data_IF_717973073736
#
_entry.id   IF_717973073736
#
_cell.length_a   1.000
_cell.length_b   1.000
_cell.length_c   1.000
_cell.angle_alpha   90.00
_cell.angle_beta   90.00
_cell.angle_gamma   90.00
#
_symmetry.space_group_name_H-M   'P 1'
#
loop_
_entity.id
_entity.type
_entity.pdbx_description
1 polymer ?
#
# COMPACT_ATOMS: atom_id res chain seq x y z
N UNK A 1 -1.67 29.64 -15.29
CA UNK A 1 -1.45 28.28 -14.20
C UNK A 1 -2.54 27.96 -14.49
N UNK A 2 -3.17 26.86 -15.21
CA UNK A 2 -4.26 25.73 -15.35
C UNK A 2 -4.39 25.11 -13.17
N UNK A 3 -5.07 25.56 -12.46
CA UNK A 3 -5.07 24.63 -11.37
C UNK A 3 -5.52 23.25 -11.30
N UNK A 4 -4.83 22.29 -11.30
CA UNK A 4 -4.99 20.97 -11.44
C UNK A 4 -5.37 20.84 -9.79
N UNK A 5 -6.78 20.15 -10.25
CA UNK A 5 -7.31 19.81 -8.58
C UNK A 5 -6.64 19.00 -8.03
N UNK A 6 -5.63 18.87 -7.06
CA UNK A 6 -5.20 17.83 -6.36
C UNK A 6 -6.48 16.73 -6.19
N UNK A 7 -7.74 16.92 -5.88
CA UNK A 7 -8.35 15.71 -5.30
C UNK A 7 -10.16 16.27 -5.53
N UNK A 8 -10.89 15.80 -6.28
CA UNK A 8 -12.26 15.91 -6.15
C UNK A 8 -12.84 14.98 -5.60
N UNK A 9 -14.57 15.22 -5.15
CA UNK A 9 -15.44 14.62 -4.75
C UNK A 9 -16.03 13.77 -5.63
N UNK A 10 -16.30 12.38 -5.89
CA UNK A 10 -17.12 11.74 -6.05
C UNK A 10 -18.96 11.72 -5.69
N UNK A 11 -19.64 12.33 -6.81
CA UNK A 11 -20.92 12.48 -7.01
C UNK A 11 -21.97 11.66 -6.33
N UNK A 12 -22.60 11.46 -5.32
CA UNK A 12 -23.49 10.60 -5.73
C UNK A 12 -22.88 9.00 -4.72
N UNK A 13 -21.59 9.57 -4.14
CA UNK A 13 -20.84 8.19 -3.12
C UNK A 13 -21.49 8.35 -2.13
N UNK A 14 -21.49 7.16 -1.39
CA UNK A 14 -22.08 7.07 -0.16
C UNK A 14 -21.22 6.01 0.67
N UNK A 15 -20.33 6.26 1.30
CA UNK A 15 -19.86 7.41 1.92
C UNK A 15 -19.13 8.29 0.93
N UNK A 16 -19.32 9.44 0.86
CA UNK A 16 -18.40 10.28 0.15
C UNK A 16 -16.97 9.91 -0.29
N UNK A 17 -16.53 9.50 -1.19
CA UNK A 17 -15.26 9.96 -1.93
C UNK A 17 -14.47 10.96 -2.40
N UNK A 18 -13.51 10.39 -2.20
CA UNK A 18 -12.46 11.65 -3.31
C UNK A 18 -11.55 11.02 -4.04
N UNK A 19 -11.85 11.57 -5.43
CA UNK A 19 -10.30 10.76 -6.43
C UNK A 19 -9.36 11.64 -6.58
N UNK A 20 -8.50 11.30 -6.59
CA UNK A 20 -6.77 11.74 -6.72
C UNK A 20 -6.15 11.72 -7.86
N UNK A 21 -6.95 12.44 -8.84
CA UNK A 21 -6.48 12.67 -10.39
C UNK A 21 -4.95 12.64 -10.52
N UNK A 22 -4.16 13.68 -10.46
CA UNK A 22 -2.40 13.45 -10.26
C UNK A 22 -1.84 12.31 -10.23
N UNK A 23 -2.36 11.88 -8.88
CA UNK A 23 -1.31 10.47 -8.35
C UNK A 23 -2.26 9.07 -8.89
N UNK A 24 -3.28 9.01 -9.43
CA UNK A 24 -4.09 8.09 -10.01
C UNK A 24 -3.07 8.05 -11.37
N UNK A 25 -3.41 8.99 -12.19
CA UNK A 25 -2.20 9.35 -13.33
C UNK A 25 -0.70 8.97 -12.83
N UNK A 26 -0.43 8.97 -12.06
CA UNK A 26 0.95 8.86 -11.67
C UNK A 26 1.61 7.46 -11.62
N UNK A 27 0.15 6.55 -11.37
CA UNK A 27 -0.01 5.28 -10.73
C UNK A 27 0.06 4.14 -11.96
N UNK A 28 -1.28 4.88 -12.93
CA UNK A 28 -0.91 4.28 -14.05
C UNK A 28 0.71 4.20 -15.26
N UNK A 29 1.12 5.29 -14.81
CA UNK A 29 2.38 5.66 -15.80
C UNK A 29 3.14 4.54 -14.91
N UNK A 30 3.65 4.72 -13.91
CA UNK A 30 4.67 3.72 -13.17
C UNK A 30 4.29 2.21 -13.38
N UNK A 31 2.70 2.03 -13.68
CA UNK A 31 2.40 0.44 -13.93
C UNK A 31 2.74 -0.36 -15.08
N UNK A 32 2.87 0.99 -16.28
CA UNK A 32 2.85 0.25 -17.63
C UNK A 32 4.57 0.65 -17.95
N UNK A 33 4.83 1.22 -17.03
CA UNK A 33 6.81 1.68 -17.50
C UNK A 33 7.38 0.42 -16.46
N UNK A 34 6.31 -0.56 -15.90
CA UNK A 34 7.42 -1.72 -14.93
C UNK A 34 6.72 -2.80 -15.64
N UNK A 35 5.56 -2.60 -16.63
CA UNK A 35 4.62 -3.74 -17.03
C UNK A 35 4.48 -3.59 -18.86
N UNK A 36 5.66 -2.65 -19.10
CA UNK A 36 4.76 -2.36 -20.34
C UNK A 36 4.87 -3.21 -21.85
N UNK A 37 5.74 -4.22 -21.64
CA UNK A 37 5.43 -5.55 -22.31
C UNK A 37 4.56 -6.34 -22.30
N UNK A 38 4.25 -6.71 -21.05
CA UNK A 38 2.54 -7.67 -20.35
C UNK A 38 2.11 -7.08 -20.85
N UNK A 39 1.34 -5.60 -20.91
CA UNK A 39 0.50 -4.60 -21.06
C UNK A 39 -0.20 -4.39 -22.54
N UNK A 40 1.53 -4.57 -23.67
CA UNK A 40 0.99 -3.85 -24.80
C UNK A 40 0.24 -5.33 -25.11
N UNK A 41 0.91 -6.59 -24.99
CA UNK A 41 0.44 -7.78 -25.81
C UNK A 41 -1.01 -8.02 -25.31
N UNK A 42 -1.33 -7.85 -24.01
CA UNK A 42 -2.90 -8.30 -23.11
C UNK A 42 -3.79 -7.13 -24.06
N UNK A 43 -5.14 -7.47 -24.82
CA UNK A 43 -5.90 -7.10 -25.04
C UNK A 43 -7.51 -6.49 -24.15
N UNK A 44 -8.19 -5.54 -24.40
CA UNK A 44 -9.24 -5.10 -23.86
C UNK A 44 -9.94 -6.22 -24.19
N UNK A 45 -10.53 -6.94 -23.01
CA UNK A 45 -11.56 -7.84 -23.41
C UNK A 45 -13.51 -7.27 -22.62
N UNK A 46 -13.23 -6.59 -21.65
CA UNK A 46 -14.39 -6.14 -21.23
C UNK A 46 -15.53 -4.84 -21.49
N UNK A 47 -16.15 -4.31 -21.74
CA UNK A 47 -16.35 -3.14 -22.19
C UNK A 47 -16.64 -1.90 -21.14
N UNK A 48 -15.91 -1.05 -21.53
CA UNK A 48 -16.17 -0.02 -20.72
C UNK A 48 -16.79 1.29 -21.34
N UNK A 49 -18.34 1.79 -21.07
CA UNK A 49 -18.96 2.33 -21.85
C UNK A 49 -18.59 3.92 -21.47
N UNK A 50 -17.92 4.37 -20.13
CA UNK A 50 -17.72 5.16 -19.91
C UNK A 50 -16.13 5.95 -20.73
N UNK A 51 -15.70 5.14 -21.08
CA UNK A 51 -14.35 5.59 -21.80
C UNK A 51 -14.44 5.23 -23.27
N UNK A 52 -14.90 5.75 -24.25
CA UNK A 52 -15.59 6.58 -25.25
C UNK A 52 -14.41 6.59 -26.59
N UNK A 53 -13.62 6.79 -25.87
CA UNK A 53 -12.56 6.43 -26.96
C UNK A 53 -11.52 5.50 -27.43
N UNK A 54 -11.61 4.57 -26.18
CA UNK A 54 -11.06 3.17 -26.29
C UNK A 54 -12.08 1.58 -27.30
N UNK A 55 -11.10 2.04 -28.29
CA UNK A 55 -11.35 0.81 -29.41
C UNK A 55 -11.53 -0.84 -29.06
N UNK A 56 -12.00 -1.61 -29.61
CA UNK A 56 -12.16 -3.23 -29.29
C UNK A 56 -10.84 -3.90 -29.46
N UNK A 57 -10.24 -2.75 -30.33
CA UNK A 57 -8.82 -3.82 -30.58
C UNK A 57 -7.43 -3.23 -29.93
N UNK A 58 -8.05 -2.05 -28.75
CA UNK A 58 -6.62 -1.77 -27.75
C UNK A 58 -6.21 -2.80 -27.04
N UNK A 59 -5.14 -2.53 -26.75
CA UNK A 59 -4.58 -3.08 -25.26
C UNK A 59 -4.19 -2.36 -24.07
N UNK A 60 -4.03 -3.24 -22.93
CA UNK A 60 -4.46 -2.76 -21.69
C UNK A 60 -3.35 -1.36 -21.76
N UNK A 61 -2.28 -2.00 -22.05
CA UNK A 61 -1.15 -0.28 -22.44
C UNK A 61 -1.92 1.17 -23.26
N UNK A 62 -2.78 0.74 -24.21
CA UNK A 62 -3.36 1.78 -24.67
C UNK A 62 -4.79 2.13 -23.68
N UNK A 63 -5.17 1.49 -22.98
CA UNK A 63 -6.11 1.43 -22.11
C UNK A 63 -5.58 2.38 -20.79
N UNK A 64 -4.11 2.08 -20.49
CA UNK A 64 -3.81 2.85 -19.36
C UNK A 64 -3.14 4.15 -19.69
N UNK A 65 -2.77 4.22 -21.02
CA UNK A 65 -2.54 5.32 -21.38
C UNK A 65 -3.39 6.78 -21.35
N UNK A 66 -4.79 6.43 -21.32
CA UNK A 66 -5.67 7.54 -21.57
C UNK A 66 -5.48 8.15 -20.45
N UNK A 67 -5.44 7.39 -19.46
CA UNK A 67 -5.50 7.79 -17.50
C UNK A 67 -4.31 8.54 -17.36
N UNK A 68 -3.03 8.78 -18.07
CA UNK A 68 -2.23 9.47 -17.78
C UNK A 68 -1.89 10.58 -18.70
N UNK A 69 -2.75 10.35 -20.07
CA UNK A 69 -3.05 11.29 -21.27
C UNK A 69 -3.75 12.31 -20.65
N UNK A 70 -4.73 12.43 -19.87
CA UNK A 70 -5.98 13.18 -19.37
C UNK A 70 -6.18 12.63 -18.27
N UNK A 71 -5.48 13.03 -16.67
CA UNK A 71 -5.76 12.98 -15.41
C UNK A 71 -7.31 12.67 -14.50
N UNK A 72 -7.70 13.68 -15.55
CA UNK A 72 -9.43 14.04 -15.34
C UNK A 72 -10.38 12.62 -15.38
N UNK A 73 -10.27 11.34 -16.51
CA UNK A 73 -10.44 10.69 -16.53
C UNK A 73 -9.63 9.08 -16.07
N UNK A 74 -8.74 9.46 -15.23
CA UNK A 74 -7.69 8.64 -14.60
C UNK A 74 -8.44 7.81 -13.61
N UNK A 75 -9.13 8.28 -12.80
CA UNK A 75 -10.00 7.25 -12.08
C UNK A 75 -10.61 6.37 -12.56
N UNK A 76 -11.65 7.01 -13.36
CA UNK A 76 -12.05 5.51 -14.54
C UNK A 76 -11.04 4.31 -15.23
N UNK A 77 -10.02 4.84 -15.68
CA UNK A 77 -9.57 4.50 -16.55
C UNK A 77 -8.56 3.28 -15.50
N UNK A 78 -8.55 3.80 -14.46
CA UNK A 78 -8.09 2.96 -13.16
C UNK A 78 -8.36 1.32 -12.71
N UNK A 79 -10.23 2.23 -12.35
CA UNK A 79 -10.87 0.87 -12.57
C UNK A 79 -11.11 0.16 -13.67
N UNK A 80 -11.49 0.65 -14.87
CA UNK A 80 -11.33 -0.36 -16.24
C UNK A 80 -9.73 -1.64 -16.47
N UNK A 81 -8.50 -0.48 -16.29
CA UNK A 81 -7.31 -1.37 -16.08
C UNK A 81 -7.64 -2.84 -15.47
N UNK A 82 -8.42 -2.22 -13.92
CA UNK A 82 -8.26 -3.34 -12.83
C UNK A 82 -9.35 -4.13 -12.95
N UNK A 83 -10.22 -4.10 -13.64
CA UNK A 83 -11.50 -4.77 -14.35
C UNK A 83 -10.63 -5.90 -15.27
N UNK A 84 -10.20 -5.38 -16.42
CA UNK A 84 -9.06 -6.32 -17.24
C UNK A 84 -8.26 -6.91 -16.63
N UNK A 85 -7.92 -6.69 -15.44
CA UNK A 85 -6.18 -7.77 -14.81
C UNK A 85 -7.55 -8.60 -14.22
N UNK A 86 -8.25 -8.06 -13.16
CA UNK A 86 -8.84 -9.46 -12.73
C UNK A 86 -10.12 -10.20 -13.07
N UNK A 87 -10.65 -10.43 -15.17
CA UNK A 87 -11.78 -10.53 -15.83
C UNK A 87 -10.87 -12.20 -15.73
N UNK A 88 -11.64 -13.12 -15.88
CA UNK A 88 -11.47 -14.15 -15.95
C UNK A 88 -12.42 -14.72 -16.52
N UNK A 89 -12.92 -14.34 -17.68
CA UNK A 89 -13.27 -14.28 -19.04
C UNK A 89 -13.74 -13.14 -19.92
N UNK A 90 -13.51 -13.12 -21.21
CA UNK A 90 -14.40 -11.93 -22.32
C UNK A 90 -15.40 -11.48 -21.85
N UNK A 91 -16.19 -10.43 -21.82
CA UNK A 91 -17.56 -9.48 -21.94
C UNK A 91 -18.16 -10.15 -23.03
N UNK A 92 -19.25 -10.98 -23.90
CA UNK A 92 -19.98 -11.04 -24.68
C UNK A 92 -19.62 -10.02 -25.55
N UNK A 93 -18.97 -10.66 -26.96
CA UNK A 93 -18.82 -10.28 -28.35
C UNK A 93 -17.13 -9.80 -28.19
N UNK A 94 -16.68 -10.55 -27.08
CA UNK A 94 -15.10 -9.81 -27.48
C UNK A 94 -14.22 -11.53 -26.91
N UNK A 95 -14.71 -12.18 -27.11
CA UNK A 95 -14.04 -13.88 -27.13
C UNK A 95 -12.99 -14.17 -27.61
N UNK A 96 -12.64 -13.56 -29.34
CA UNK A 96 -11.46 -13.80 -29.69
C UNK A 96 -10.36 -13.22 -29.40
N UNK A 97 -9.96 -12.32 -28.92
CA UNK A 97 -9.21 -11.98 -28.30
C UNK A 97 -8.77 -11.79 -26.94
N UNK A 98 -9.28 -12.80 -26.27
CA UNK A 98 -9.12 -13.49 -25.07
C UNK A 98 -7.83 -13.77 -24.63
N UNK A 99 -7.34 -13.53 -24.26
CA UNK A 99 -6.07 -14.15 -23.24
C UNK A 99 -5.98 -13.92 -21.87
N UNK A 100 -5.46 -15.20 -20.81
CA UNK A 100 -5.67 -15.26 -19.82
C UNK A 100 -5.20 -14.40 -19.14
N UNK A 101 -5.34 -13.78 -17.84
CA UNK A 101 -4.99 -12.52 -17.08
C UNK A 101 -3.61 -13.23 -16.17
N UNK A 102 -2.74 -13.06 -16.04
CA UNK A 102 -1.36 -13.69 -15.40
C UNK A 102 -2.12 -12.85 -13.68
N UNK A 103 -1.64 -14.11 -13.11
CA UNK A 103 -1.76 -13.45 -11.71
C UNK A 103 -0.96 -12.07 -11.02
N UNK A 104 -1.42 -11.17 -10.29
CA UNK A 104 -1.16 -10.12 -9.89
C UNK A 104 -0.50 -10.19 -8.48
N UNK A 105 0.66 -9.35 -8.10
CA UNK A 105 1.30 -8.96 -7.19
C UNK A 105 0.67 -7.35 -6.32
N UNK A 106 -0.18 -7.11 -5.63
CA UNK A 106 -0.30 -5.65 -4.85
C UNK A 106 0.31 -5.87 -3.67
N UNK A 107 1.56 -4.74 -4.16
CA UNK A 107 2.45 -4.54 -2.66
C UNK A 107 1.97 -2.78 -2.32
N UNK A 108 1.49 -2.99 -1.01
CA UNK A 108 1.19 -1.27 -0.46
C UNK A 108 2.11 -1.46 1.02
N UNK A 109 3.45 -0.16 0.87
CA UNK A 109 4.21 0.16 1.76
C UNK A 109 3.40 1.41 2.63
N UNK A 110 3.52 1.54 3.69
CA UNK A 110 3.49 2.41 4.46
C UNK A 110 2.00 2.35 4.89
N UNK A 111 1.60 1.48 5.09
CA UNK A 111 -0.39 1.34 5.63
C UNK A 111 -0.86 2.18 6.62
N UNK A 112 0.06 2.84 7.54
CA UNK A 112 0.14 3.29 8.47
C UNK A 112 -0.38 4.48 7.97
N UNK A 113 0.04 5.47 6.55
CA UNK A 113 -0.46 6.59 6.42
C UNK A 113 -1.77 6.53 5.85
N UNK A 114 -2.51 5.70 5.64
CA UNK A 114 -3.80 5.09 5.10
C UNK A 114 -4.69 5.37 6.35
N UNK A 115 -4.23 4.80 7.80
CA UNK A 115 -4.97 4.97 9.36
C UNK A 115 -4.99 6.25 9.78
N UNK A 116 -4.97 7.56 8.90
CA UNK A 116 -5.65 8.80 9.92
C UNK A 116 -5.80 9.74 8.72
N UNK A 117 -6.36 10.73 9.10
CA UNK A 117 -7.06 12.33 8.43
C UNK A 117 -5.55 12.30 7.25
N UNK A 118 -5.97 12.36 5.71
CA UNK A 118 -5.07 13.47 4.89
C UNK A 118 -4.87 14.65 5.07
N UNK A 119 -3.87 14.96 4.18
CA UNK A 119 -3.35 16.53 4.30
C UNK A 119 -4.92 17.29 3.59
N UNK A 120 -5.58 16.77 2.86
CA UNK A 120 -6.74 16.69 2.13
C UNK A 120 -7.82 17.78 2.98
N UNK A 121 -8.71 18.49 2.61
CA UNK A 121 -9.96 18.81 3.40
C UNK A 121 -11.19 19.13 2.35
N UNK A 122 -12.64 19.27 3.25
CA UNK A 122 -13.37 18.90 2.31
C UNK A 122 -14.03 20.56 2.01
N UNK A 123 -15.10 20.23 1.75
CA UNK A 123 -15.37 22.06 1.09
C UNK A 123 -15.87 23.34 2.15
N UNK A 124 -16.06 22.35 3.66
CA UNK A 124 -16.34 22.83 4.82
C UNK A 124 -15.15 22.63 5.59
N UNK A 125 -14.08 23.16 5.20
CA UNK A 125 -12.80 22.77 5.80
C UNK A 125 -11.92 21.44 6.40
N UNK A 126 -13.26 20.77 7.21
CA UNK A 126 -13.22 19.35 7.77
C UNK A 126 -11.83 18.52 7.09
N UNK A 127 -10.69 17.91 7.89
CA UNK A 127 -9.89 17.04 7.41
C UNK A 127 -10.83 15.95 6.48
N UNK A 128 -10.18 15.48 5.31
CA UNK A 128 -10.59 14.25 5.31
C UNK A 128 -9.87 12.78 5.31
N UNK A 129 -10.97 11.91 5.83
CA UNK A 129 -9.62 10.39 6.64
C UNK A 129 -9.19 10.25 5.05
N UNK A 130 -8.44 9.08 5.43
CA UNK A 130 -7.51 8.21 4.12
C UNK A 130 -8.52 7.75 3.50
N UNK A 131 -9.40 6.81 4.14
CA UNK A 131 -10.17 5.90 4.02
C UNK A 131 -11.58 6.25 2.70
N UNK A 132 -11.64 7.98 2.80
CA UNK A 132 -12.30 8.78 1.92
C UNK A 132 -11.91 8.51 0.75
N UNK A 133 -10.83 8.40 0.47
CA UNK A 133 -9.56 8.45 -0.93
C UNK A 133 -10.12 7.43 -1.47
N UNK A 134 -10.52 7.69 -2.65
CA UNK A 134 -11.40 6.05 -3.54
C UNK A 134 -10.13 5.55 -3.74
N UNK A 135 -8.86 5.71 -4.40
CA UNK A 135 -7.96 4.84 -4.76
C UNK A 135 -7.30 4.00 -3.37
N UNK A 136 -7.53 5.06 -2.05
CA UNK A 136 -6.93 4.29 -0.45
C UNK A 136 -8.00 2.93 -0.46
N UNK A 137 -9.31 3.47 -0.47
CA UNK A 137 -10.52 2.98 -0.32
C UNK A 137 -10.48 1.54 -0.90
N UNK A 138 -10.19 1.27 -2.47
CA UNK A 138 -10.01 0.68 -3.40
C UNK A 138 -9.21 -0.57 -2.73
N UNK A 139 -7.97 0.03 -2.35
CA UNK A 139 -6.88 -1.37 -2.17
C UNK A 139 -7.54 -1.57 -0.73
N UNK A 140 -7.98 -1.03 0.38
CA UNK A 140 -8.73 -1.43 1.74
C UNK A 140 -9.64 -2.23 1.39
N UNK A 141 -10.46 -2.52 0.36
CA UNK A 141 -11.54 -3.26 0.21
C UNK A 141 -11.11 -4.24 -0.45
N UNK A 142 -10.05 -4.85 -0.56
CA UNK A 142 -9.42 -6.24 -0.95
C UNK A 142 -9.21 -6.98 0.22
N UNK A 143 -8.53 -5.66 1.44
CA UNK A 143 -8.44 -7.25 2.19
C UNK A 143 -9.77 -7.48 2.83
N UNK A 144 -11.31 -7.16 2.37
CA UNK A 144 -12.20 -7.44 3.21
C UNK A 144 -12.77 -8.91 1.85
N UNK A 145 -12.65 -8.29 0.74
CA UNK A 145 -13.41 -8.99 -0.21
C UNK A 145 -11.88 -10.31 -0.58
N UNK A 146 -13.10 -11.70 -0.29
CA UNK A 146 -12.30 -13.02 -0.17
C UNK A 146 -11.72 -13.44 -1.97
N UNK A 147 -12.03 -12.90 -2.84
CA UNK A 147 -11.95 -12.83 -4.08
C UNK A 147 -12.16 -11.86 -5.06
N UNK A 148 -11.01 -11.07 -4.52
CA UNK A 148 -10.33 -9.96 -5.33
C UNK A 148 -9.46 -10.35 -6.19
N UNK A 149 -8.92 -11.48 -6.39
CA UNK A 149 -8.00 -11.40 -7.24
C UNK A 149 -8.16 -12.74 -8.19
N UNK A 150 -9.48 -13.25 -8.38
CA UNK A 150 -9.67 -13.86 -9.27
C UNK A 150 -8.68 -14.99 -10.35
N UNK A 151 -7.73 -13.95 -10.73
CA UNK A 151 -6.67 -14.91 -11.60
C UNK A 151 -5.83 -15.54 -10.69
N UNK A 152 -5.64 -15.15 -9.32
CA UNK A 152 -4.83 -15.67 -8.50
C UNK A 152 -4.17 -14.19 -8.41
N UNK A 153 -3.19 -14.43 -7.46
CA UNK A 153 -2.54 -13.48 -6.75
C UNK A 153 -1.86 -13.15 -5.72
N UNK A 154 -1.11 -12.10 -5.09
CA UNK A 154 -0.57 -11.59 -3.51
C UNK A 154 -1.27 -10.41 -3.21
N UNK A 155 -2.01 -10.23 -2.01
CA UNK A 155 -1.75 -8.99 -1.68
C UNK A 155 -0.93 -8.79 -0.53
N UNK A 156 0.12 -7.45 -0.51
CA UNK A 156 1.09 -7.20 0.80
C UNK A 156 0.51 -6.28 1.24
N UNK A 157 0.71 -5.92 2.29
CA UNK A 157 0.40 -4.40 3.14
C UNK A 157 1.61 -4.61 3.97
N UNK A 158 2.81 -3.72 4.18
CA UNK A 158 3.64 -3.51 5.35
C UNK A 158 3.26 -2.02 5.74
N UNK A 159 3.65 -2.22 7.20
CA UNK A 159 3.46 -0.93 7.60
C UNK A 159 4.85 -1.16 8.90
N UNK A 160 5.67 -0.08 9.32
CA UNK A 160 6.70 0.05 10.20
C UNK A 160 6.57 0.67 11.61
N UNK A 161 6.71 -0.02 13.05
CA UNK A 161 6.46 0.57 14.07
C UNK A 161 7.48 2.06 14.11
N UNK A 162 8.34 2.06 13.39
CA UNK A 162 9.20 2.93 13.76
C UNK A 162 9.74 4.27 13.05
N UNK A 163 8.26 4.08 11.84
CA UNK A 163 7.97 5.49 11.09
C UNK A 163 6.85 5.96 11.61
N UNK A 164 6.41 7.38 11.68
CA UNK A 164 5.33 8.17 11.83
C UNK A 164 4.52 8.31 10.25
N UNK A 165 3.04 7.83 10.59
CA UNK A 165 2.18 8.15 11.66
C UNK A 165 2.13 6.75 12.35
N UNK A 166 2.11 6.83 14.18
CA UNK A 166 1.67 5.15 14.58
C UNK A 166 0.37 5.57 14.82
N UNK A 167 -0.37 4.97 14.31
CA UNK A 167 -1.99 4.75 14.62
C UNK A 167 -2.11 3.91 16.07
N UNK A 168 -2.73 4.11 16.99
CA UNK A 168 -3.39 2.91 18.01
C UNK A 168 -4.33 2.26 17.06
N UNK A 169 -5.32 2.61 16.90
CA UNK A 169 -6.12 1.96 16.06
C UNK A 169 -5.54 0.82 15.35
N UNK A 170 -5.12 1.18 14.56
CA UNK A 170 -4.22 -0.01 13.60
C UNK A 170 -3.10 -1.06 14.40
N UNK A 171 -2.48 -0.51 15.48
CA UNK A 171 -1.89 -1.35 16.33
C UNK A 171 -2.96 -2.40 16.86
N UNK A 172 -3.75 -1.95 17.85
CA UNK A 172 -5.23 -3.09 17.86
C UNK A 172 -5.18 -3.85 17.21
N UNK A 173 -5.50 -3.14 16.02
CA UNK A 173 -6.44 -4.25 15.04
C UNK A 173 -5.15 -5.24 14.69
N UNK A 174 -3.89 -4.95 14.07
CA UNK A 174 -2.86 -5.74 14.53
C UNK A 174 -2.71 -6.31 15.41
N UNK A 175 -2.34 -6.50 16.68
CA UNK A 175 -2.78 -7.30 17.80
C UNK A 175 -3.82 -8.22 17.94
N UNK A 176 -4.97 -7.98 17.42
CA UNK A 176 -6.40 -8.57 17.56
C UNK A 176 -6.25 -9.69 16.37
N UNK A 177 -5.40 -9.15 15.03
CA UNK A 177 -5.18 -10.39 14.17
C UNK A 177 -4.06 -11.68 14.52
N UNK A 178 -3.05 -10.98 15.31
CA UNK A 178 -1.95 -11.60 15.94
C UNK A 178 -2.61 -12.75 17.14
N UNK A 179 -3.29 -12.16 18.13
CA UNK A 179 -4.35 -12.95 18.74
C UNK A 179 -5.00 -13.80 18.03
N UNK A 180 -6.14 -13.28 17.06
CA UNK A 180 -6.81 -14.53 16.09
C UNK A 180 -5.81 -15.88 16.14
N UNK A 181 -4.30 -15.30 14.86
CA UNK A 181 -3.48 -16.56 15.00
C UNK A 181 -3.16 -17.40 15.65
N UNK A 182 -3.13 -16.29 17.41
CA UNK A 182 -2.29 -17.47 17.91
C UNK A 182 -3.92 -18.32 18.46
N UNK A 183 -4.91 -18.44 17.86
CA UNK A 183 -6.23 -19.04 18.90
C UNK A 183 -6.84 -18.57 19.68
N UNK A 184 -6.73 -17.46 20.55
CA UNK A 184 -7.09 -16.39 21.64
C UNK A 184 -8.65 -15.82 20.91
N UNK A 185 -9.86 -16.55 21.81
CA UNK A 185 -11.07 -16.26 21.34
C UNK A 185 -11.27 -15.15 21.41
N UNK A 186 -12.28 -14.28 20.67
CA UNK A 186 -12.61 -12.61 20.94
C UNK A 186 -13.20 -12.30 22.18
N UNK A 187 -13.67 -13.66 23.15
CA UNK A 187 -14.71 -13.34 24.60
C UNK A 187 -13.39 -13.59 25.37
N UNK A 188 -12.09 -14.41 25.43
CA UNK A 188 -11.17 -13.84 25.96
C UNK A 188 -10.46 -12.55 26.94
N UNK A 189 -10.50 -12.50 28.40
CA UNK A 189 -9.76 -11.32 28.79
C UNK A 189 -8.01 -10.87 27.95
N UNK A 190 -8.19 -11.64 27.74
CA UNK A 190 -6.17 -11.87 26.59
C UNK A 190 -6.45 -11.07 25.41
N UNK A 191 -7.82 -10.91 25.17
CA UNK A 191 -7.75 -10.16 23.42
C UNK A 191 -7.96 -8.78 23.65
N UNK A 192 -7.03 -8.31 22.68
CA UNK A 192 -6.60 -6.81 22.63
C UNK A 192 -7.75 -6.14 22.51
N UNK A 193 -8.06 -5.12 23.88
CA UNK A 193 -9.33 -4.15 23.70
C UNK A 193 -8.09 -2.86 23.52
N UNK A 194 -9.09 -1.48 22.78
CA UNK A 194 -8.87 -0.14 22.90
C UNK A 194 -9.13 0.03 24.37
N UNK A 195 -8.32 1.14 25.01
CA UNK A 195 -8.67 1.26 25.91
C UNK A 195 -9.62 2.07 26.51
N UNK A 196 -10.53 1.94 27.75
CA UNK A 196 -11.90 2.63 27.53
C UNK A 196 -12.66 4.32 27.42
N UNK A 197 -11.00 4.76 27.15
CA UNK A 197 -11.00 6.52 26.78
C UNK A 197 -9.93 6.47 25.52
N UNK A 198 -10.01 5.79 24.83
CA UNK A 198 -9.43 5.80 23.78
C UNK A 198 -10.43 6.03 22.29
N UNK A 199 -9.92 7.47 21.78
CA UNK A 199 -10.43 7.63 20.46
C UNK A 199 -10.20 6.77 19.33
N UNK A 200 -9.85 5.26 19.22
CA UNK A 200 -9.56 4.80 18.62
C UNK A 200 -10.73 4.48 17.15
N UNK A 201 -9.99 5.02 16.26
CA UNK A 201 -11.44 4.97 14.89
C UNK A 201 -11.85 3.79 14.29
N UNK A 202 -13.34 3.39 15.04
CA UNK A 202 -13.83 2.23 14.27
C UNK A 202 -13.53 1.52 12.81
N UNK A 203 -13.12 2.55 12.24
CA UNK A 203 -13.19 2.01 10.94
C UNK A 203 -11.61 1.33 10.41
N UNK A 204 -10.88 1.44 11.40
CA UNK A 204 -9.28 1.30 11.31
C UNK A 204 -9.62 -0.21 12.10
N UNK A 205 -10.22 -0.14 12.98
CA UNK A 205 -10.10 -1.40 14.25
C UNK A 205 -10.87 -2.72 13.76
N UNK A 206 -11.76 -2.29 12.47
CA UNK A 206 -13.05 -3.23 11.95
C UNK A 206 -11.89 -3.52 10.21
N UNK A 207 -11.05 -2.82 10.20
CA UNK A 207 -10.46 -3.21 8.75
C UNK A 207 -9.83 -4.56 8.36
N UNK A 208 -9.34 -5.30 9.75
CA UNK A 208 -8.51 -6.33 9.46
C UNK A 208 -9.40 -7.89 10.15
N UNK A 209 -11.09 -7.29 10.45
CA UNK A 209 -11.65 -8.02 10.62
C UNK A 209 -12.10 -9.30 9.47
N UNK A 210 -12.26 -10.30 9.69
CA UNK A 210 -12.70 -11.38 8.97
C UNK A 210 -13.95 -11.04 8.21
N UNK A 211 -14.17 -11.05 7.31
CA UNK A 211 -15.69 -10.79 6.57
C UNK A 211 -15.85 -12.46 6.86
N UNK A 212 -17.42 -12.51 7.20
CA UNK A 212 -18.27 -13.72 7.82
C UNK A 212 -17.99 -15.10 6.47
N UNK A 213 -17.60 -14.75 5.08
CA UNK A 213 -17.50 -15.46 4.07
C UNK A 213 -16.28 -14.96 3.52
N UNK A 214 -15.12 -15.25 4.31
CA UNK A 214 -13.39 -14.74 3.75
C UNK A 214 -13.20 -16.43 3.52
N UNK A 215 -13.02 -16.41 2.17
CA UNK A 215 -12.23 -18.07 1.78
C UNK A 215 -10.67 -17.95 2.37
N UNK A 216 -10.21 -16.71 2.06
CA UNK A 216 -8.76 -16.56 2.69
C UNK A 216 -8.44 -15.68 4.02
N UNK A 217 -7.93 -16.28 5.11
CA UNK A 217 -7.40 -14.78 6.16
C UNK A 217 -6.58 -14.49 5.75
N UNK A 218 -6.43 -13.02 6.54
CA UNK A 218 -5.49 -12.32 6.70
C UNK A 218 -4.68 -12.70 7.14
N UNK A 219 -3.43 -13.15 6.65
CA UNK A 219 -2.42 -13.36 7.47
C UNK A 219 -1.27 -12.09 8.08
N UNK A 220 -0.61 -11.98 9.12
CA UNK A 220 -0.07 -10.93 10.15
C UNK A 220 1.72 -11.69 9.73
N UNK A 221 2.81 -11.22 9.32
CA UNK A 221 4.03 -11.69 9.43
C UNK A 221 4.79 -10.78 9.73
N UNK A 222 5.20 -10.72 11.61
CA UNK A 222 6.04 -10.05 12.10
C UNK A 222 7.09 -10.10 11.81
N UNK A 223 8.16 -9.54 11.31
CA UNK A 223 9.35 -8.93 10.53
C UNK A 223 10.35 -8.58 12.13
N UNK A 224 11.48 -9.14 12.71
CA UNK A 224 12.04 -8.82 14.10
C UNK A 224 13.34 -7.70 13.20
N UNK A 225 14.10 -7.77 14.11
CA UNK A 225 15.20 -6.77 14.20
C UNK A 225 16.28 -7.71 13.07
N UNK A 226 17.18 -7.84 12.99
CA UNK A 226 18.47 -8.69 12.34
C UNK A 226 19.47 -9.11 13.42
N UNK A 227 19.62 -10.08 13.48
CA UNK A 227 20.93 -10.95 14.38
C UNK A 227 22.07 -9.72 14.50
N UNK A 228 22.62 -10.17 15.32
CA UNK A 228 23.63 -9.36 15.50
C UNK A 228 24.83 -9.40 14.19
N UNK A 229 24.89 -10.58 13.64
CA UNK A 229 25.49 -11.38 12.79
C UNK A 229 25.06 -11.00 11.07
N UNK A 230 23.85 -10.20 11.07
CA UNK A 230 23.53 -9.85 9.86
C UNK A 230 23.50 -8.50 10.35
N UNK A 231 22.81 -7.54 10.99
CA UNK A 231 23.85 -6.76 11.46
C UNK A 231 25.29 -5.89 10.93
N UNK A 232 25.89 -7.07 11.41
CA UNK A 232 27.61 -6.74 11.07
C UNK A 232 27.82 -6.29 9.67
N UNK A 233 27.26 -7.51 9.02
CA UNK A 233 27.27 -8.09 7.68
C UNK A 233 26.59 -6.40 6.89
N UNK A 234 25.66 -5.64 7.63
CA UNK A 234 24.79 -4.61 7.08
C UNK A 234 25.80 -3.46 7.38
N UNK A 235 26.26 -3.30 8.69
CA UNK A 235 27.60 -2.05 9.07
C UNK A 235 28.93 -2.51 8.13
N UNK A 236 29.03 -3.69 8.17
CA UNK A 236 30.22 -3.65 7.10
C UNK A 236 30.00 -3.09 5.32
N UNK A 237 28.87 -3.56 4.85
CA UNK A 237 28.52 -2.62 3.81
C UNK A 237 28.31 -1.47 3.81
N UNK A 238 27.79 -0.85 4.74
CA UNK A 238 27.70 0.92 4.71
C UNK A 238 29.37 1.07 4.46
N UNK A 239 30.41 0.55 5.71
CA UNK A 239 31.68 0.67 6.04
C UNK A 239 32.51 0.73 4.17
N UNK A 240 32.13 -0.20 3.85
CA UNK A 240 32.25 -0.62 2.09
C UNK A 240 32.26 0.46 1.22
N UNK A 241 30.80 0.98 1.39
CA UNK A 241 30.56 1.79 0.47
C UNK A 241 31.10 3.22 0.54
N UNK A 242 31.50 3.91 1.77
CA UNK A 242 32.08 4.98 1.97
C UNK A 242 30.97 5.59 2.89
N UNK A 243 29.92 5.09 3.36
CA UNK A 243 29.03 5.73 4.14
C UNK A 243 29.16 5.77 5.61
N UNK A 244 30.19 4.54 5.95
CA UNK A 244 30.87 4.53 7.88
C UNK A 244 32.02 4.41 7.84
N UNK A 245 33.09 5.39 8.08
CA UNK A 245 34.23 5.67 8.99
C UNK A 245 34.52 4.84 10.09
N UNK A 246 33.74 4.15 10.88
CA UNK A 246 33.88 3.75 11.82
C UNK A 246 34.77 2.64 11.86
N UNK A 247 35.41 1.83 13.03
CA UNK A 247 35.93 0.36 12.88
C UNK A 247 35.04 -0.62 13.38
N UNK A 248 34.65 -1.08 12.47
CA UNK A 248 33.95 -2.36 13.29
C UNK A 248 34.02 -3.12 13.50
N UNK A 249 33.86 -3.77 15.24
CA UNK A 249 34.31 -4.65 15.40
C UNK A 249 33.09 -4.97 16.37
N UNK A 250 33.19 -5.88 17.32
CA UNK A 250 31.91 -6.62 18.02
C UNK A 250 31.48 -5.94 19.12
N UNK A 251 32.41 -4.96 19.62
CA UNK A 251 31.59 -4.43 20.71
C UNK A 251 31.11 -3.38 19.98
N UNK A 252 31.32 -2.53 18.94
CA UNK A 252 30.69 -1.75 18.30
C UNK A 252 29.53 -1.96 17.64
N UNK A 253 29.48 -3.23 17.11
CA UNK A 253 28.05 -3.59 16.48
C UNK A 253 26.71 -4.44 17.51
N UNK A 254 27.64 -4.42 18.77
CA UNK A 254 26.55 -5.34 19.57
C UNK A 254 26.00 -3.54 20.58
N UNK A 255 26.88 -2.87 20.71
CA UNK A 255 26.24 -1.54 21.23
C UNK A 255 25.21 -1.21 20.07
N UNK A 256 25.50 -1.16 18.76
CA UNK A 256 24.46 -0.26 17.73
C UNK A 256 23.50 -1.04 17.57
N UNK A 257 23.56 -2.73 17.69
CA UNK A 257 22.13 -3.71 17.72
C UNK A 257 21.69 -2.96 19.43
N UNK A 258 22.05 -3.30 19.90
CA UNK A 258 21.25 -2.86 21.19
C UNK A 258 20.28 -1.24 20.98
N UNK A 259 20.97 -0.13 20.84
CA UNK A 259 20.29 0.81 20.55
C UNK A 259 19.96 0.71 19.06
N UNK A 260 19.22 0.34 18.08
CA UNK A 260 18.71 -0.31 17.42
C UNK A 260 17.35 -0.93 17.72
N UNK A 261 17.41 -0.75 19.13
CA UNK A 261 15.97 -1.70 19.30
C UNK A 261 16.44 -3.04 19.28
N UNK A 262 17.20 -3.66 19.29
CA UNK A 262 17.64 -4.99 18.69
C UNK A 262 17.62 -5.06 16.89
N UNK A 263 18.45 -4.69 16.57
CA UNK A 263 18.60 -4.41 14.78
C UNK A 263 17.58 -4.11 13.87
N UNK A 264 16.71 -3.09 14.44
CA UNK A 264 15.99 -2.72 13.25
C UNK A 264 16.31 -2.05 12.70
N UNK A 265 16.42 -2.42 11.34
CA UNK A 265 16.92 -1.65 10.00
C UNK A 265 17.06 -0.43 9.58
N UNK A 266 15.96 0.05 10.03
CA UNK A 266 15.70 1.72 9.78
C UNK A 266 16.46 2.70 11.21
N UNK A 267 16.34 1.72 12.13
CA UNK A 267 17.30 2.40 13.21
C UNK A 267 18.40 2.34 13.39
N UNK A 268 19.11 1.25 12.44
CA UNK A 268 20.69 1.01 12.28
C UNK A 268 21.37 1.69 11.43
N UNK A 269 20.41 2.03 10.02
CA UNK A 269 20.81 2.79 8.89
C UNK A 269 20.73 4.55 9.25
N UNK A 270 19.98 4.93 10.68
CA UNK A 270 20.64 6.34 11.18
C UNK A 270 21.76 6.49 11.43
N UNK A 271 22.08 5.42 12.36
CA UNK A 271 23.62 5.32 12.46
C UNK A 271 24.52 5.65 11.56
N UNK A 272 24.79 5.18 10.47
CA UNK A 272 25.58 5.41 9.15
C UNK A 272 25.14 6.86 8.55
N UNK A 273 24.11 7.54 8.78
CA UNK A 273 23.83 8.68 8.06
C UNK A 273 24.29 9.94 9.09
N UNK A 274 24.30 9.68 10.49
CA UNK A 274 24.34 10.50 11.67
C UNK A 274 26.29 10.78 11.54
N UNK A 275 27.07 9.92 11.29
CA UNK A 275 28.13 10.39 11.48
C UNK A 275 29.06 11.14 10.43
N UNK A 276 27.89 10.95 9.30
CA UNK A 276 28.11 12.28 8.06
C UNK A 276 28.61 13.49 8.47
N UNK A 277 27.14 13.89 9.40
CA UNK A 277 26.98 15.08 9.55
C UNK A 277 27.73 16.13 10.13
N UNK A 278 28.83 14.91 11.61
CA UNK A 278 29.52 15.19 12.16
C UNK A 278 30.89 14.91 11.73
N UNK A 279 31.45 14.52 11.12
CA UNK A 279 32.49 14.81 9.89
C UNK A 279 32.72 16.04 8.89
N UNK A 280 31.42 16.72 8.73
CA UNK A 280 31.37 18.04 7.84
C UNK A 280 31.31 18.97 8.61
N UNK A 281 31.61 19.35 10.16
CA UNK A 281 31.71 20.23 10.88
C UNK A 281 32.76 20.57 11.26
N UNK A 282 34.29 19.52 11.17
CA UNK A 282 35.29 19.98 11.70
C UNK A 282 36.16 20.53 10.32
N UNK A 283 35.44 21.39 9.32
CA UNK A 283 36.77 22.17 9.07
C UNK A 283 36.52 23.85 9.46
#
# INVERSE_FOLDING_TARGET
MSGETAYAAIEGSNPLQYVQPTATSALLTRTVDANRELLASLKVSQKHPALKMLKPSSTLEDLAKLGFSDPAVSWRVFQALWTELTATAPAAGLEKDFQPRPPMLVAVDGLAHWMTESAYRSAEFKPIHAHDLAFVHHFLSLLKESDSLKNGGLLLYATSASNNPNPKALNIALDRLAARQAGISASSPEYPQPPAYSDADPRVLDLLQPAEKAVSPVELQTLGGLTREEARGFMEYFARSGLLREIINDQWVSEKWSLSGGGIIGELEKFGRRVRATASASK
#
